data_IF_800012549349
#
_entry.id   IF_800012549349
#
_cell.length_a   1.000
_cell.length_b   1.000
_cell.length_c   1.000
_cell.angle_alpha   90.00
_cell.angle_beta   90.00
_cell.angle_gamma   90.00
#
_symmetry.space_group_name_H-M   'P 1'
#
loop_
_entity.id
_entity.type
_entity.pdbx_description
1 polymer ?
#
# COMPACT_ATOMS: atom_id res chain seq x y z
N UNK A 1 67.82 -36.73 -26.00
CA UNK A 1 67.16 -37.65 -26.30
C UNK A 1 65.48 -37.16 -25.26
N UNK A 2 64.63 -35.79 -25.69
CA UNK A 2 63.47 -35.46 -25.00
C UNK A 2 62.55 -35.69 -25.77
N UNK A 3 61.37 -36.41 -24.80
CA UNK A 3 60.33 -36.49 -25.14
C UNK A 3 59.26 -35.74 -24.97
N UNK A 4 58.90 -34.54 -25.18
CA UNK A 4 57.45 -33.32 -25.31
C UNK A 4 56.71 -34.23 -25.29
N UNK A 5 56.21 -34.40 -23.74
CA UNK A 5 54.59 -34.73 -23.68
C UNK A 5 53.81 -33.79 -23.34
N UNK A 6 52.86 -33.88 -25.14
CA UNK A 6 51.91 -32.81 -25.63
C UNK A 6 50.62 -33.51 -24.79
N UNK A 7 50.78 -32.79 -23.64
CA UNK A 7 49.44 -32.92 -22.86
C UNK A 7 47.96 -32.76 -23.52
N UNK A 8 47.16 -33.46 -24.00
CA UNK A 8 46.41 -33.11 -25.38
C UNK A 8 44.81 -32.60 -24.51
N UNK A 9 44.70 -31.36 -23.67
CA UNK A 9 43.68 -30.93 -22.92
C UNK A 9 42.48 -31.04 -24.23
N UNK A 10 41.72 -32.52 -23.87
CA UNK A 10 40.21 -32.86 -24.18
C UNK A 10 39.15 -31.46 -23.97
N UNK A 11 38.85 -30.57 -24.61
CA UNK A 11 38.39 -30.05 -24.35
C UNK A 11 36.92 -30.59 -24.41
N UNK A 12 36.21 -30.88 -23.12
CA UNK A 12 34.93 -30.91 -23.82
C UNK A 12 33.99 -30.45 -24.04
N UNK A 13 33.43 -30.55 -25.67
CA UNK A 13 32.59 -29.84 -26.31
C UNK A 13 30.92 -29.89 -25.56
N UNK A 14 30.38 -28.85 -25.28
CA UNK A 14 29.02 -29.05 -25.00
C UNK A 14 28.01 -29.13 -25.58
N UNK A 15 26.69 -30.58 -26.04
CA UNK A 15 25.93 -30.80 -26.55
C UNK A 15 25.18 -30.14 -26.63
N UNK A 16 23.68 -30.05 -27.70
CA UNK A 16 22.91 -29.58 -28.48
C UNK A 16 22.29 -29.35 -27.37
N UNK A 17 21.63 -30.90 -26.60
CA UNK A 17 21.12 -31.35 -25.71
C UNK A 17 21.19 -30.81 -24.19
N UNK A 18 22.58 -30.74 -23.74
CA UNK A 18 22.60 -29.98 -22.68
C UNK A 18 21.96 -28.29 -22.67
N UNK A 19 22.17 -28.04 -23.73
CA UNK A 19 21.41 -26.52 -23.99
C UNK A 19 20.34 -26.40 -23.44
N UNK A 20 19.79 -27.13 -24.43
CA UNK A 20 18.52 -27.45 -24.51
C UNK A 20 17.78 -27.75 -23.59
N UNK A 21 18.04 -28.53 -22.31
CA UNK A 21 17.76 -29.08 -21.40
C UNK A 21 18.05 -27.57 -20.13
N UNK A 22 19.28 -27.01 -20.19
CA UNK A 22 19.76 -26.24 -19.32
C UNK A 22 18.37 -24.62 -19.19
N UNK A 23 18.14 -24.24 -21.06
CA UNK A 23 17.33 -23.24 -21.72
C UNK A 23 15.56 -23.44 -20.97
N UNK A 24 15.32 -25.09 -21.13
CA UNK A 24 13.93 -25.38 -20.37
C UNK A 24 13.96 -25.33 -19.07
N UNK A 25 14.63 -25.38 -18.30
CA UNK A 25 15.32 -25.24 -16.53
C UNK A 25 14.96 -23.76 -16.24
N UNK A 26 15.56 -22.50 -17.62
CA UNK A 26 15.60 -21.59 -17.54
C UNK A 26 13.98 -20.94 -17.11
N UNK A 27 13.25 -21.50 -18.12
CA UNK A 27 12.35 -21.36 -18.50
C UNK A 27 11.12 -21.30 -17.52
N UNK A 28 11.36 -22.72 -16.82
CA UNK A 28 10.52 -23.40 -15.45
C UNK A 28 11.14 -22.11 -14.86
N UNK A 29 12.18 -21.98 -14.42
CA UNK A 29 12.47 -21.16 -12.82
C UNK A 29 11.93 -19.59 -12.94
N UNK A 30 12.51 -19.06 -15.02
CA UNK A 30 11.65 -17.83 -15.21
C UNK A 30 10.26 -17.54 -14.68
N UNK A 31 9.08 -18.82 -15.15
CA UNK A 31 7.87 -18.87 -14.69
C UNK A 31 7.04 -18.40 -13.28
N UNK A 32 8.37 -19.48 -12.63
CA UNK A 32 8.02 -19.43 -11.29
C UNK A 32 7.72 -18.33 -10.50
N UNK A 33 9.07 -17.18 -10.53
CA UNK A 33 9.65 -16.29 -9.94
C UNK A 33 8.70 -15.20 -10.17
N UNK A 34 8.10 -15.30 -11.79
CA UNK A 34 6.98 -13.78 -11.56
C UNK A 34 5.84 -14.20 -11.30
N UNK A 35 5.20 -15.61 -10.73
CA UNK A 35 3.86 -15.69 -9.92
C UNK A 35 3.87 -15.39 -8.45
N UNK A 36 4.99 -15.58 -7.94
CA UNK A 36 5.09 -15.42 -6.52
C UNK A 36 4.89 -13.49 -6.36
N UNK A 37 5.51 -12.83 -7.38
CA UNK A 37 5.83 -11.25 -6.74
C UNK A 37 5.04 -11.06 -7.20
N UNK A 38 3.85 -10.90 -7.44
CA UNK A 38 2.89 -10.43 -7.37
C UNK A 38 1.44 -10.11 -5.85
N UNK A 39 1.84 -11.31 -5.76
CA UNK A 39 1.57 -12.03 -4.12
C UNK A 39 2.00 -10.95 -2.95
N UNK A 40 3.59 -11.35 -3.30
CA UNK A 40 4.11 -10.46 -1.89
C UNK A 40 4.03 -9.22 -2.15
N UNK A 41 3.82 -8.68 -3.33
CA UNK A 41 3.70 -7.10 -3.50
C UNK A 41 2.08 -6.23 -2.56
N UNK A 42 1.03 -7.16 -3.09
CA UNK A 42 -0.29 -7.17 -2.76
C UNK A 42 -0.48 -6.93 -1.45
N UNK A 43 0.31 -7.87 -0.24
CA UNK A 43 0.20 -8.07 1.13
C UNK A 43 0.93 -6.78 1.56
N UNK A 44 2.32 -6.43 1.38
CA UNK A 44 3.33 -4.93 1.42
C UNK A 44 2.31 -3.81 1.02
N UNK A 45 1.69 -3.84 0.08
CA UNK A 45 0.63 -2.75 -0.12
C UNK A 45 -0.38 -2.59 0.50
N UNK A 46 -0.84 -3.57 1.37
CA UNK A 46 -2.13 -3.94 2.17
C UNK A 46 -1.61 -3.41 3.57
N UNK A 47 -0.52 -4.07 4.14
CA UNK A 47 0.38 -3.48 5.48
C UNK A 47 0.47 -2.11 5.64
N UNK A 48 1.38 -2.04 3.97
CA UNK A 48 1.47 -0.54 3.66
C UNK A 48 0.15 0.48 4.36
N UNK A 49 -0.79 0.31 3.41
CA UNK A 49 -2.22 1.00 3.97
C UNK A 49 -2.44 1.02 5.07
N UNK A 50 -2.70 0.10 5.83
CA UNK A 50 -3.05 0.14 7.41
C UNK A 50 -2.49 0.82 7.99
N UNK A 51 -0.92 0.88 7.78
CA UNK A 51 0.27 1.62 8.47
C UNK A 51 -0.30 3.23 8.39
N UNK A 52 -0.67 3.68 6.91
CA UNK A 52 -0.75 5.00 6.62
C UNK A 52 -2.32 4.86 7.90
N UNK A 53 -2.88 4.64 7.34
CA UNK A 53 -4.37 4.54 7.90
C UNK A 53 -4.21 4.67 9.71
N UNK A 54 -3.45 3.85 10.36
CA UNK A 54 -3.15 3.98 11.75
C UNK A 54 -2.87 5.14 12.28
N UNK A 55 -1.48 5.73 11.17
CA UNK A 55 -0.59 7.15 11.18
C UNK A 55 -2.12 7.93 11.40
N UNK A 56 -2.86 7.95 10.26
CA UNK A 56 -3.71 9.35 9.68
C UNK A 56 -4.95 9.41 11.23
N UNK A 57 -5.40 8.24 11.25
CA UNK A 57 -6.35 7.86 12.62
C UNK A 57 -5.75 8.49 14.03
N UNK A 58 -4.03 8.09 14.25
CA UNK A 58 -3.83 8.41 15.30
C UNK A 58 -4.00 9.98 15.53
N UNK A 59 -3.32 10.77 14.12
CA UNK A 59 -3.61 11.74 14.29
C UNK A 59 -5.23 12.68 14.14
N UNK A 60 -6.37 11.74 13.75
CA UNK A 60 -8.39 12.11 13.77
C UNK A 60 -8.28 11.90 15.33
N UNK A 61 -7.77 11.45 15.84
CA UNK A 61 -7.96 11.42 17.30
C UNK A 61 -7.25 12.34 18.52
N UNK A 62 -6.13 12.72 17.90
CA UNK A 62 -5.65 13.85 18.59
C UNK A 62 -6.34 15.04 18.01
N UNK A 63 -6.75 15.02 16.72
CA UNK A 63 -7.60 16.23 16.70
C UNK A 63 -9.05 16.48 17.69
N UNK A 64 -9.79 14.98 17.69
CA UNK A 64 -10.65 14.98 18.48
C UNK A 64 -10.49 15.16 19.79
N UNK A 65 -8.85 14.86 20.59
CA UNK A 65 -8.61 15.73 21.94
C UNK A 65 -8.92 17.27 22.22
N UNK A 66 -8.61 17.33 21.26
CA UNK A 66 -8.44 19.11 21.56
C UNK A 66 -9.96 19.59 20.56
N UNK A 67 -10.71 19.43 19.52
CA UNK A 67 -11.88 19.49 19.22
C UNK A 67 -13.13 19.71 19.99
N UNK A 68 -13.37 18.27 20.30
CA UNK A 68 -13.91 17.46 21.56
C UNK A 68 -15.11 16.96 20.06
N UNK A 69 -14.73 16.97 19.11
CA UNK A 69 -15.34 16.73 17.65
C UNK A 69 -14.67 15.41 16.98
N UNK A 70 -14.89 14.85 16.20
CA UNK A 70 -14.09 14.55 14.92
C UNK A 70 -14.43 15.28 13.96
N UNK A 71 -13.57 15.18 12.82
CA UNK A 71 -13.72 15.89 11.48
C UNK A 71 -15.18 15.82 10.40
N UNK A 72 -15.99 16.92 9.82
CA UNK A 72 -17.08 16.39 9.82
C UNK A 72 -16.80 15.85 8.22
N UNK A 73 -17.96 14.84 7.60
CA UNK A 73 -17.60 14.07 6.69
C UNK A 73 -19.01 13.56 6.42
N UNK A 74 -19.29 13.17 4.90
CA UNK A 74 -20.94 12.74 3.89
C UNK A 74 -20.21 11.22 4.29
N UNK A 75 -21.09 10.72 6.08
CA UNK A 75 -21.31 9.70 5.87
C UNK A 75 -22.53 8.61 5.54
N UNK A 76 -22.50 9.26 4.08
CA UNK A 76 -23.35 8.08 3.04
C UNK A 76 -22.58 6.33 3.05
N UNK A 77 -23.44 5.67 2.49
CA UNK A 77 -22.68 4.30 2.36
C UNK A 77 -21.83 4.31 1.06
N UNK A 78 -21.15 3.47 1.79
CA UNK A 78 -19.82 3.45 0.73
C UNK A 78 -20.38 3.23 -1.16
N UNK A 79 -20.94 2.64 -1.10
CA UNK A 79 -21.50 2.55 -2.55
C UNK A 79 -21.98 4.05 -3.27
N UNK A 80 -22.40 4.91 -2.45
CA UNK A 80 -22.82 6.42 -3.01
C UNK A 80 -21.30 7.18 -3.22
N UNK A 81 -21.10 7.53 -4.07
CA UNK A 81 -19.68 8.08 -5.00
C UNK A 81 -19.12 9.04 -4.41
N UNK A 82 -20.17 10.21 -3.72
CA UNK A 82 -19.97 11.36 -3.25
C UNK A 82 -19.59 10.91 -1.30
N UNK A 83 -20.04 9.47 -1.08
CA UNK A 83 -19.54 9.37 0.06
C UNK A 83 -17.75 9.63 0.46
N UNK A 84 -18.25 9.82 1.99
CA UNK A 84 -16.21 9.49 2.77
C UNK A 84 -15.57 10.99 2.24
N UNK A 85 -15.41 11.81 3.23
CA UNK A 85 -14.65 13.19 2.94
C UNK A 85 -13.48 13.48 3.68
N UNK A 86 -12.74 12.75 2.54
CA UNK A 86 -10.80 12.59 2.57
C UNK A 86 -10.32 13.76 2.92
N UNK A 87 -11.12 15.38 1.76
CA UNK A 87 -10.42 16.42 1.52
C UNK A 87 -10.62 17.17 3.16
N UNK A 88 -11.83 16.82 3.79
CA UNK A 88 -11.76 17.73 5.12
C UNK A 88 -11.00 16.78 6.06
N UNK A 89 -11.19 15.65 6.08
CA UNK A 89 -10.06 15.11 7.40
C UNK A 89 -8.78 15.85 6.97
N UNK A 90 -7.98 15.70 5.55
CA UNK A 90 -6.99 16.42 5.42
C UNK A 90 -6.87 17.88 5.91
N UNK A 91 -7.96 18.89 5.24
CA UNK A 91 -8.23 20.59 6.04
C UNK A 91 -8.35 20.57 7.36
N UNK A 92 -8.92 19.44 7.95
CA UNK A 92 -9.45 19.74 9.25
C UNK A 92 -7.76 19.40 10.34
N UNK A 93 -6.59 18.28 9.67
CA UNK A 93 -5.86 17.97 10.24
C UNK A 93 -4.85 18.91 9.88
N UNK A 94 -4.71 20.10 9.10
CA UNK A 94 -3.79 20.62 8.66
C UNK A 94 -3.96 22.27 8.16
N UNK A 95 -4.63 22.56 9.54
CA UNK A 95 -5.16 24.15 8.94
C UNK A 95 -4.29 25.17 9.35
N UNK A 96 -4.63 26.00 9.17
CA UNK A 96 -3.12 27.41 8.86
C UNK A 96 -2.87 27.47 10.06
N UNK A 97 -3.25 27.08 11.58
CA UNK A 97 -3.03 27.35 12.72
C UNK A 97 -2.45 25.65 12.90
N UNK A 98 -1.64 25.20 12.73
CA UNK A 98 -1.52 23.42 13.34
C UNK A 98 -1.37 23.03 14.25
N UNK A 99 -2.14 22.01 14.87
CA UNK A 99 -1.84 21.27 16.21
C UNK A 99 -0.24 20.75 16.05
N UNK A 100 0.75 21.10 16.88
CA UNK A 100 2.06 20.60 16.87
C UNK A 100 1.90 18.92 17.44
N UNK A 101 1.07 18.70 17.98
CA UNK A 101 0.85 16.63 18.37
C UNK A 101 0.42 16.28 16.92
N UNK A 102 -0.78 17.08 16.11
CA UNK A 102 -0.79 16.04 15.10
C UNK A 102 0.39 16.76 13.58
N UNK A 103 0.62 18.01 13.43
CA UNK A 103 1.61 17.64 12.67
C UNK A 103 3.01 16.59 12.85
N UNK A 104 3.34 16.20 13.89
CA UNK A 104 4.17 15.32 14.71
C UNK A 104 3.87 14.02 13.95
N UNK A 105 2.67 13.87 14.02
CA UNK A 105 1.63 12.40 13.54
C UNK A 105 2.11 12.55 12.25
N UNK A 106 2.01 13.54 11.80
CA UNK A 106 1.86 13.47 10.12
C UNK A 106 3.24 13.53 9.23
N UNK A 107 4.06 13.86 10.00
CA UNK A 107 5.54 13.69 9.68
C UNK A 107 5.78 12.24 9.63
N UNK A 108 5.32 11.28 9.71
CA UNK A 108 4.90 9.71 10.06
C UNK A 108 5.07 9.23 8.85
N UNK A 109 3.88 10.01 7.62
CA UNK A 109 3.45 9.18 7.20
C UNK A 109 4.62 9.66 5.64
N UNK A 110 4.48 8.32 5.31
CA UNK A 110 5.28 8.51 3.35
C UNK A 110 4.94 9.69 2.68
N UNK A 111 5.89 10.03 1.92
CA UNK A 111 5.61 11.41 1.00
C UNK A 111 4.17 10.98 0.22
N UNK A 112 4.62 9.91 -0.13
CA UNK A 112 3.35 9.80 -1.23
C UNK A 112 2.32 9.19 -0.43
N UNK A 113 1.81 9.45 0.80
CA UNK A 113 0.54 9.19 1.06
C UNK A 113 -0.03 10.40 1.47
N UNK A 114 0.13 11.81 0.98
CA UNK A 114 -0.19 12.90 1.76
C UNK A 114 -0.30 13.49 -0.20
N UNK A 115 -1.51 13.79 -0.74
CA UNK A 115 -1.09 14.60 -2.01
C UNK A 115 -1.66 16.05 -1.43
N UNK A 116 -0.55 17.08 -1.12
CA UNK A 116 -0.99 18.20 -0.90
C UNK A 116 -1.65 19.30 -1.75
N UNK A 117 -1.59 18.94 -3.25
CA UNK A 117 -2.43 19.97 -4.16
C UNK A 117 -3.72 19.12 -4.06
N UNK A 118 -4.39 18.00 -4.29
CA UNK A 118 -5.65 17.75 -3.61
C UNK A 118 -6.17 17.81 -2.66
N UNK A 119 -5.49 18.18 -1.68
CA UNK A 119 -5.64 18.08 -0.01
C UNK A 119 -6.14 16.53 0.18
N UNK A 120 -5.80 15.13 -0.28
CA UNK A 120 -6.11 14.09 0.53
C UNK A 120 -4.80 13.33 0.84
N UNK A 121 -5.61 12.04 1.56
CA UNK A 121 -4.85 10.71 2.14
C UNK A 121 -4.66 9.75 0.63
N UNK A 122 -3.62 9.18 0.33
CA UNK A 122 -3.76 8.32 -0.56
C UNK A 122 -2.98 6.36 -0.37
N UNK A 123 -3.73 5.68 -0.11
CA UNK A 123 -2.93 4.43 -0.04
C UNK A 123 -1.87 3.93 -0.71
N UNK A 124 -1.14 2.90 -0.81
CA UNK A 124 -0.23 2.29 -1.33
C UNK A 124 -0.50 1.71 -3.15
N UNK A 125 -2.01 2.16 -3.57
CA UNK A 125 -1.97 1.91 -4.98
C UNK A 125 -2.51 3.80 -5.48
N UNK A 126 -1.39 4.26 -4.84
CA UNK A 126 -1.96 6.00 -5.05
C UNK A 126 -3.18 6.25 -5.24
N UNK A 127 -4.43 5.60 -4.69
CA UNK A 127 -5.60 5.82 -4.69
C UNK A 127 -6.06 6.93 -3.47
N UNK A 128 -6.96 7.58 -3.66
CA UNK A 128 -7.45 8.35 -2.20
C UNK A 128 -8.35 7.35 -1.39
N UNK A 129 -7.98 7.63 -0.29
CA UNK A 129 -8.81 6.68 0.32
C UNK A 129 -10.37 7.50 0.98
N UNK A 130 -11.56 7.30 2.13
CA UNK A 130 -12.35 7.77 2.42
C UNK A 130 -12.39 7.91 3.98
N UNK A 131 -12.82 8.98 3.95
CA UNK A 131 -12.80 9.20 5.36
C UNK A 131 -14.63 8.90 6.01
N UNK A 132 -14.93 8.53 6.62
CA UNK A 132 -16.08 8.49 7.44
C UNK A 132 -16.12 8.66 9.01
N UNK A 133 -16.53 9.28 9.50
CA UNK A 133 -16.83 10.66 11.14
C UNK A 133 -17.51 9.09 11.62
N UNK A 134 -18.51 8.44 11.20
CA UNK A 134 -19.23 7.43 11.82
C UNK A 134 -19.39 6.18 11.00
N UNK A 135 -19.71 4.69 11.73
CA UNK A 135 -19.57 3.68 10.45
C UNK A 135 -18.44 2.52 11.26
N UNK A 136 -17.19 3.27 11.93
CA UNK A 136 -16.43 2.42 12.22
C UNK A 136 -16.91 1.87 13.48
N UNK A 137 -15.68 0.85 13.97
CA UNK A 137 -16.22 0.12 15.25
C UNK A 137 -16.79 0.80 16.56
N UNK A 138 -17.85 0.64 17.00
CA UNK A 138 -17.77 1.24 18.35
C UNK A 138 -18.48 2.57 17.48
N UNK A 139 -18.72 3.06 16.42
CA UNK A 139 -19.64 4.29 16.16
C UNK A 139 -18.31 5.12 15.55
N UNK A 140 -17.80 5.05 15.74
CA UNK A 140 -16.45 5.90 15.44
C UNK A 140 -15.63 6.31 14.27
N UNK A 141 -14.77 7.11 13.98
CA UNK A 141 -14.29 7.35 12.63
C UNK A 141 -13.86 5.95 12.19
N UNK A 142 -14.14 5.80 11.39
CA UNK A 142 -13.27 5.07 9.69
C UNK A 142 -12.76 5.50 8.70
N UNK A 143 -11.65 5.07 7.90
CA UNK A 143 -10.64 5.30 6.85
C UNK A 143 -10.97 4.11 6.17
N UNK A 144 -10.81 4.28 4.89
CA UNK A 144 -11.26 2.85 4.22
C UNK A 144 -10.34 3.15 2.57
N UNK A 145 -9.60 1.93 2.78
CA UNK A 145 -9.20 2.38 0.96
C UNK A 145 -9.39 1.07 0.42
N UNK A 146 -10.16 1.61 -0.75
CA UNK A 146 -10.70 0.89 -2.05
C UNK A 146 -9.28 -0.15 -2.62
N UNK A 147 -8.44 -0.35 -2.07
CA UNK A 147 -7.29 -1.49 -2.29
C UNK A 147 -7.07 -1.37 -3.71
N UNK A 148 -6.17 -2.20 -5.03
CA UNK A 148 -6.00 -2.28 -5.97
C UNK A 148 -6.97 -1.74 -7.09
N UNK A 149 -8.94 -2.22 -6.51
CA UNK A 149 -9.31 -1.61 -7.78
C UNK A 149 -9.80 -0.69 -7.81
N UNK A 150 -10.08 0.21 -6.29
CA UNK A 150 -10.46 1.33 -6.42
C UNK A 150 -11.92 1.55 -6.40
N UNK A 151 -12.73 0.57 -6.13
CA UNK A 151 -13.72 0.44 -5.94
C UNK A 151 -14.63 0.27 -4.80
N UNK A 152 -14.95 1.20 -4.41
CA UNK A 152 -15.64 0.89 -2.84
C UNK A 152 -17.01 0.07 -2.89
N UNK A 153 -17.17 -0.46 -3.79
CA UNK A 153 -18.72 -1.34 -4.26
C UNK A 153 -18.41 -2.58 -3.64
N UNK A 154 -17.09 -3.12 -4.43
CA UNK A 154 -16.79 -4.17 -3.90
C UNK A 154 -15.63 -4.29 -2.80
N UNK A 155 -16.27 -5.05 -2.33
CA UNK A 155 -15.63 -5.15 -0.58
C UNK A 155 -14.55 -6.07 -0.24
N UNK A 156 -14.14 -6.87 -1.17
CA UNK A 156 -13.73 -7.67 -1.21
C UNK A 156 -11.59 -7.38 -1.01
N UNK A 157 -11.12 -5.86 -1.46
CA UNK A 157 -9.92 -5.96 -1.24
C UNK A 157 -10.27 -4.31 -0.61
N UNK A 158 -11.49 -4.00 0.12
CA UNK A 158 -11.14 -3.02 0.53
C UNK A 158 -10.97 -2.92 1.78
N UNK A 159 -9.94 -2.05 2.58
CA UNK A 159 -8.80 -2.05 3.69
C UNK A 159 -9.44 -1.05 4.43
N UNK A 160 -9.96 -1.32 5.38
CA UNK A 160 -10.75 -0.52 6.62
C UNK A 160 -9.90 -0.37 8.10
N UNK A 161 -9.67 0.86 8.35
CA UNK A 161 -9.10 1.23 9.52
C UNK A 161 -9.14 0.41 10.70
N UNK A 162 -10.41 0.23 11.19
CA UNK A 162 -10.60 -0.16 12.15
C UNK A 162 -11.32 -2.07 12.34
N UNK A 163 -11.28 -2.87 11.38
CA UNK A 163 -11.25 -4.16 10.83
C UNK A 163 -9.46 -4.26 10.60
N UNK A 164 -8.87 -3.36 10.41
CA UNK A 164 -7.19 -3.88 9.82
C UNK A 164 -6.49 -5.08 11.20
N UNK A 165 -6.04 -6.18 10.94
CA UNK A 165 -5.19 -7.03 12.10
C UNK A 165 -3.99 -6.31 12.04
#
# INVERSE_FOLDING_TARGET
MNKIHNNRNSRKAFTLIEMLVVIGILMVLAALIVGVSRYVMEESANKKTVAIQAVIMSATKAYHDKNKAYPDSNDAPPTDPNSGDIKKLYDALNPSTPDAKIVDKLKLLPKEAIDSASHTFKDSWDKDMRYYKTGGLGGGPVIISAGPDGDFTTEADNIRSDTAK
#
